data_IF_679682446558
#
_entry.id   IF_679682446558
#
_cell.length_a   1.000
_cell.length_b   1.000
_cell.length_c   1.000
_cell.angle_alpha   90.00
_cell.angle_beta   90.00
_cell.angle_gamma   90.00
#
_symmetry.space_group_name_H-M   'P 1'
#
loop_
_entity.id
_entity.type
_entity.pdbx_description
1 polymer ?
#
# COMPACT_ATOMS: atom_id res chain seq x y z
N UNK A 1 13.90 -6.37 -22.84
CA UNK A 1 13.34 -5.20 -22.21
C UNK A 1 13.40 -6.04 -20.42
N UNK A 2 14.24 -6.50 -19.25
CA UNK A 2 13.40 -6.87 -18.52
C UNK A 2 12.46 -5.96 -17.73
N UNK A 3 11.26 -6.55 -16.95
CA UNK A 3 10.36 -5.97 -16.17
C UNK A 3 10.88 -4.47 -15.45
N UNK A 4 12.05 -4.72 -14.68
CA UNK A 4 12.03 -2.99 -14.10
C UNK A 4 12.64 -1.87 -15.03
N UNK A 5 13.89 -2.76 -15.81
CA UNK A 5 14.23 -2.03 -16.79
C UNK A 5 12.86 -1.12 -17.79
N UNK A 6 11.56 -2.13 -18.16
CA UNK A 6 10.54 -1.67 -18.82
C UNK A 6 10.14 -0.28 -17.55
N UNK A 7 10.14 -0.71 -16.58
CA UNK A 7 9.14 0.25 -15.90
C UNK A 7 10.34 1.52 -15.47
N UNK A 8 11.47 1.74 -15.30
CA UNK A 8 12.40 2.46 -14.91
C UNK A 8 12.44 3.88 -16.46
N UNK A 9 12.28 2.72 -17.67
CA UNK A 9 12.37 3.47 -18.34
C UNK A 9 11.14 4.52 -19.11
N UNK A 10 10.06 3.48 -18.69
CA UNK A 10 8.85 4.27 -18.44
C UNK A 10 8.60 5.55 -17.69
N UNK A 11 8.98 5.33 -16.59
CA UNK A 11 9.08 6.59 -15.50
C UNK A 11 9.59 7.73 -16.07
N UNK A 12 10.84 7.67 -16.73
CA UNK A 12 12.05 7.96 -17.24
C UNK A 12 11.45 8.77 -18.54
N UNK A 13 10.06 8.26 -19.01
CA UNK A 13 10.03 8.66 -20.19
C UNK A 13 10.39 8.55 -21.70
N UNK A 14 10.93 7.57 -21.53
CA UNK A 14 12.35 6.90 -22.53
C UNK A 14 11.50 5.66 -23.07
N UNK A 15 12.09 5.35 -24.30
CA UNK A 15 11.28 4.68 -24.98
C UNK A 15 11.56 2.94 -24.66
N UNK A 16 10.20 2.34 -24.70
CA UNK A 16 9.69 0.41 -24.05
C UNK A 16 9.59 -0.11 -25.11
N UNK A 17 9.81 -1.34 -25.24
CA UNK A 17 9.98 -2.41 -25.67
C UNK A 17 8.14 -2.88 -25.83
N UNK A 18 7.08 -2.41 -24.88
CA UNK A 18 5.86 -2.39 -24.51
C UNK A 18 5.39 -1.77 -23.37
N UNK A 19 4.15 -1.29 -23.16
CA UNK A 19 3.64 -0.62 -21.96
C UNK A 19 4.01 -1.64 -20.86
N UNK A 20 4.44 -1.55 -19.35
CA UNK A 20 4.51 -1.59 -18.17
C UNK A 20 3.18 -2.47 -17.86
N UNK A 21 2.58 -3.55 -16.87
CA UNK A 21 1.77 -4.14 -17.01
C UNK A 21 1.49 -4.03 -14.94
N UNK A 22 0.60 -3.77 -14.38
CA UNK A 22 0.27 -3.54 -13.02
C UNK A 22 -0.62 -4.63 -13.17
N UNK A 23 -0.72 -4.97 -12.26
CA UNK A 23 -2.01 -5.82 -12.15
C UNK A 23 -2.49 -6.30 -10.42
N UNK A 24 -3.04 -5.33 -10.17
CA UNK A 24 -3.85 -5.93 -8.61
C UNK A 24 -4.96 -6.76 -8.48
N UNK A 25 -4.61 -8.14 -7.93
CA UNK A 25 -5.59 -9.07 -7.94
C UNK A 25 -5.86 -9.31 -5.91
N UNK A 26 -7.14 -8.33 -5.55
CA UNK A 26 -7.39 -8.36 -4.66
C UNK A 26 -8.47 -9.45 -3.97
N UNK A 27 -9.31 -10.66 -4.62
CA UNK A 27 -10.11 -11.25 -4.45
C UNK A 27 -9.38 -12.64 -4.65
N UNK A 28 -9.43 -12.78 -2.67
CA UNK A 28 -8.71 -14.40 -2.54
C UNK A 28 -9.44 -15.47 -3.43
N UNK A 29 -11.06 -15.83 -4.20
CA UNK A 29 -11.59 -16.06 -5.05
C UNK A 29 -10.88 -16.31 -6.60
N UNK A 30 -10.39 -15.18 -6.90
CA UNK A 30 -10.27 -15.15 -8.07
C UNK A 30 -8.37 -15.46 -8.43
N UNK A 31 -7.92 -15.38 -7.04
CA UNK A 31 -6.61 -16.13 -6.78
C UNK A 31 -6.82 -17.44 -7.29
N UNK A 32 -7.58 -18.14 -6.09
CA UNK A 32 -7.66 -19.41 -5.79
C UNK A 32 -7.74 -19.91 -7.37
N UNK A 33 -8.81 -19.69 -8.00
CA UNK A 33 -8.97 -19.80 -9.38
C UNK A 33 -7.88 -19.63 -10.34
N UNK A 34 -7.16 -18.74 -10.60
CA UNK A 34 -5.73 -18.43 -11.17
C UNK A 34 -4.66 -19.55 -10.80
N UNK A 35 -4.51 -19.68 -9.67
CA UNK A 35 -3.83 -20.58 -9.18
C UNK A 35 -4.00 -22.27 -9.71
N UNK A 36 -5.07 -22.46 -9.51
CA UNK A 36 -6.08 -23.87 -9.84
C UNK A 36 -5.63 -23.95 -11.18
N UNK A 37 -5.38 -22.86 -12.31
CA UNK A 37 -5.61 -22.94 -13.46
C UNK A 37 -3.98 -22.80 -13.92
N UNK A 38 -3.31 -21.93 -13.66
CA UNK A 38 -2.00 -21.97 -13.65
C UNK A 38 -0.87 -21.94 -12.85
N UNK A 39 -0.97 -22.55 -11.50
CA UNK A 39 -0.15 -22.70 -10.88
C UNK A 39 0.12 -21.72 -9.58
N UNK A 40 1.31 -21.81 -9.06
CA UNK A 40 1.64 -20.96 -8.00
C UNK A 40 1.72 -19.47 -8.86
N UNK A 41 1.32 -18.07 -8.05
CA UNK A 41 1.17 -17.24 -8.33
C UNK A 41 2.28 -16.67 -9.40
N UNK A 42 3.57 -16.95 -9.11
CA UNK A 42 5.03 -16.32 -9.89
C UNK A 42 4.65 -16.91 -11.55
N UNK A 43 3.99 -18.11 -11.79
CA UNK A 43 3.59 -18.45 -12.99
C UNK A 43 3.02 -17.81 -13.94
N UNK A 44 1.86 -17.15 -13.38
CA UNK A 44 0.66 -16.45 -13.90
C UNK A 44 1.25 -15.45 -13.92
N UNK A 45 1.48 -14.45 -12.98
CA UNK A 45 2.59 -13.25 -13.35
C UNK A 45 3.73 -13.09 -14.16
N UNK A 46 4.45 -14.16 -14.26
CA UNK A 46 5.26 -14.49 -15.77
C UNK A 46 4.70 -14.39 -17.14
N UNK A 47 3.42 -15.36 -16.88
CA UNK A 47 2.94 -16.01 -18.30
C UNK A 47 2.23 -14.35 -18.76
N UNK A 48 1.35 -13.83 -18.29
CA UNK A 48 0.63 -12.14 -17.99
C UNK A 48 1.84 -11.20 -18.26
N UNK A 49 3.33 -11.41 -18.17
CA UNK A 49 4.17 -10.43 -18.13
C UNK A 49 4.20 -9.39 -17.44
N UNK A 50 3.72 -9.52 -15.82
CA UNK A 50 3.51 -8.19 -15.09
C UNK A 50 4.82 -7.91 -14.90
N UNK A 51 5.12 -6.97 -14.82
CA UNK A 51 5.94 -6.01 -14.82
C UNK A 51 6.09 -5.40 -13.01
N UNK A 52 5.32 -5.34 -12.21
CA UNK A 52 5.23 -4.53 -11.47
C UNK A 52 4.79 -5.87 -10.45
N UNK A 53 5.26 -5.37 -8.67
CA UNK A 53 4.83 -5.96 -7.60
C UNK A 53 4.12 -5.27 -6.35
N UNK A 54 3.22 -4.89 -6.14
CA UNK A 54 2.73 -3.92 -5.22
C UNK A 54 2.53 -4.65 -4.07
N UNK A 55 3.58 -3.89 -2.86
CA UNK A 55 2.88 -4.20 -1.43
C UNK A 55 2.29 -3.48 -0.96
N UNK A 56 0.83 -3.99 0.31
CA UNK A 56 0.25 -2.82 0.29
C UNK A 56 1.11 -2.47 1.96
N UNK A 57 0.70 -1.63 2.63
CA UNK A 57 0.64 -1.22 3.78
C UNK A 57 -0.43 -1.43 4.00
N UNK A 58 -0.54 -2.04 5.95
CA UNK A 58 -1.25 -1.72 6.81
C UNK A 58 -2.30 -0.34 7.11
N UNK A 59 -3.31 -0.51 7.19
CA UNK A 59 -4.27 0.66 7.54
C UNK A 59 -3.69 1.24 8.73
N UNK A 60 -3.23 2.95 8.96
CA UNK A 60 -2.82 2.88 10.04
C UNK A 60 -3.78 3.11 11.38
N UNK A 61 -5.34 2.94 10.78
CA UNK A 61 -5.72 2.44 12.48
C UNK A 61 -5.78 1.11 12.54
N UNK A 62 -4.93 0.39 13.65
CA UNK A 62 -4.86 -0.68 14.09
C UNK A 62 -5.79 -0.65 15.59
N UNK A 63 -5.94 0.07 16.04
CA UNK A 63 -7.33 0.16 16.90
C UNK A 63 -8.65 -0.54 17.08
N UNK A 64 -8.74 -1.42 15.80
CA UNK A 64 -10.04 -1.48 15.39
C UNK A 64 -11.86 -1.63 15.94
N UNK A 65 -11.40 0.01 15.96
CA UNK A 65 -12.94 0.66 16.21
C UNK A 65 -12.59 2.37 15.26
N UNK A 66 -13.68 2.62 15.39
CA UNK A 66 -13.91 4.13 14.81
C UNK A 66 -14.02 5.41 16.08
N UNK A 67 -13.10 6.32 15.65
CA UNK A 67 -13.12 7.73 16.47
C UNK A 67 -14.17 8.62 16.24
N UNK A 68 -14.40 9.45 17.25
CA UNK A 68 -14.93 10.89 16.88
C UNK A 68 -13.73 11.91 16.68
N UNK A 69 -13.98 13.19 15.76
CA UNK A 69 -13.00 13.88 15.38
C UNK A 69 -12.26 14.12 16.77
N UNK A 70 -12.76 14.59 17.75
CA UNK A 70 -12.22 15.17 18.73
C UNK A 70 -11.49 14.42 19.48
N UNK A 71 -11.69 12.70 19.51
CA UNK A 71 -10.71 11.91 19.65
C UNK A 71 -9.54 11.92 19.38
N UNK A 72 -9.74 12.21 18.11
CA UNK A 72 -7.94 12.17 17.05
C UNK A 72 -7.45 13.26 17.54
N UNK A 73 -7.70 14.46 18.74
CA UNK A 73 -6.75 15.71 19.42
C UNK A 73 -5.52 15.06 19.90
N UNK A 74 -6.28 14.38 20.57
CA UNK A 74 -5.28 13.12 21.46
C UNK A 74 -4.92 11.83 20.86
N UNK A 75 -5.22 11.50 20.22
CA UNK A 75 -4.89 10.09 19.34
C UNK A 75 -3.30 10.04 19.09
N UNK A 76 -2.85 9.23 19.78
CA UNK A 76 -1.12 8.85 19.49
C UNK A 76 -1.12 7.82 18.35
N UNK A 77 -0.82 8.00 17.70
CA UNK A 77 -0.32 6.95 16.00
C UNK A 77 0.62 6.20 16.77
N UNK A 78 0.67 4.81 16.41
CA UNK A 78 1.89 4.16 16.59
C UNK A 78 2.89 4.23 15.98
N UNK A 79 4.65 4.12 16.95
CA UNK A 79 5.44 4.20 16.23
C UNK A 79 5.23 3.67 14.81
N UNK A 80 6.13 5.09 13.68
CA UNK A 80 5.88 4.69 12.37
C UNK A 80 7.63 3.99 11.67
N UNK A 81 8.31 4.04 12.70
CA UNK A 81 9.34 3.33 12.35
C UNK A 81 9.52 1.94 13.29
N UNK A 82 8.48 0.91 13.79
CA UNK A 82 7.93 -0.62 14.19
C UNK A 82 8.35 -1.19 13.11
N UNK A 83 9.11 -1.97 13.04
CA UNK A 83 9.25 -3.50 11.67
C UNK A 83 8.03 -3.99 11.64
N UNK A 84 6.96 -3.87 12.23
CA UNK A 84 5.70 -4.70 11.99
C UNK A 84 4.99 -3.96 11.15
N UNK A 85 5.49 -2.84 10.60
CA UNK A 85 4.59 -2.13 9.21
C UNK A 85 5.68 -2.60 8.21
N UNK A 86 6.74 -3.37 8.11
CA UNK A 86 7.33 -3.83 6.55
C UNK A 86 7.12 -4.93 6.64
N UNK A 87 6.69 -6.05 8.12
CA UNK A 87 6.45 -7.19 8.27
C UNK A 87 5.17 -7.53 8.28
N UNK A 88 4.25 -6.62 7.83
CA UNK A 88 2.35 -7.24 7.91
C UNK A 88 2.38 -7.80 6.64
N UNK A 89 1.98 -9.26 6.68
CA UNK A 89 1.60 -10.13 6.10
C UNK A 89 0.14 -10.19 6.10
N UNK A 90 -0.84 -9.60 6.85
CA UNK A 90 -1.94 -10.51 7.53
C UNK A 90 -2.98 -8.81 7.29
N UNK A 91 -3.31 -8.83 5.77
CA UNK A 91 -5.03 -8.23 5.94
C UNK A 91 -5.41 -9.32 5.27
N UNK A 92 -6.88 -9.53 5.79
CA UNK A 92 -7.99 -10.00 5.36
C UNK A 92 -8.52 -9.92 4.00
N UNK A 93 -7.47 -8.94 3.07
CA UNK A 93 -7.23 -8.97 1.68
C UNK A 93 -5.94 -10.47 1.27
N UNK A 94 -6.37 -11.05 0.62
CA UNK A 94 -5.11 -11.59 0.21
C UNK A 94 -4.40 -11.15 -0.69
N UNK A 95 -3.94 -10.26 -0.71
CA UNK A 95 -2.95 -9.76 -1.30
C UNK A 95 -1.22 -10.89 -1.42
N UNK A 96 -1.81 -12.21 -1.16
CA UNK A 96 -0.54 -13.14 -1.33
C UNK A 96 0.33 -12.98 -0.40
N UNK A 97 0.41 -12.13 1.28
CA UNK A 97 0.70 -12.91 2.29
C UNK A 97 2.34 -12.26 2.20
N UNK A 98 2.51 -11.80 1.48
CA UNK A 98 3.95 -11.32 1.16
C UNK A 98 4.10 -9.92 2.02
N UNK A 99 5.20 -9.86 2.60
CA UNK A 99 5.39 -8.46 3.47
C UNK A 99 6.31 -7.96 2.65
N UNK A 100 6.68 -6.58 2.30
CA UNK A 100 7.29 -5.73 1.32
C UNK A 100 8.85 -6.23 1.49
N UNK A 101 9.77 -6.72 2.89
CA UNK A 101 11.22 -7.00 2.87
C UNK A 101 11.18 -8.01 1.93
N UNK A 102 10.13 -9.25 2.17
CA UNK A 102 10.30 -10.37 1.16
C UNK A 102 10.17 -10.18 -0.37
N UNK A 103 9.47 -9.37 -0.65
CA UNK A 103 9.03 -8.94 -2.12
C UNK A 103 9.95 -8.19 -2.59
N UNK A 104 10.50 -7.12 -1.67
CA UNK A 104 11.50 -6.74 -2.62
C UNK A 104 12.83 -8.01 -2.70
N UNK A 105 13.23 -8.73 -1.66
CA UNK A 105 14.42 -9.98 -1.59
C UNK A 105 14.07 -10.71 -2.81
N UNK A 106 12.70 -11.03 -3.14
CA UNK A 106 12.20 -12.08 -4.06
C UNK A 106 11.88 -11.47 -5.69
N UNK A 107 11.82 -10.09 -5.85
CA UNK A 107 11.74 -9.01 -6.62
C UNK A 107 13.42 -8.55 -6.97
N UNK A 108 14.12 -8.16 -6.43
CA UNK A 108 15.16 -7.55 -6.59
C UNK A 108 15.98 -7.59 -7.58
N UNK A 109 16.29 -6.69 -8.40
CA UNK A 109 16.49 -6.99 -10.16
C UNK A 109 15.86 -7.49 -11.26
N UNK A 110 14.86 -8.13 -10.95
CA UNK A 110 13.65 -8.66 -11.65
C UNK A 110 12.72 -7.63 -12.10
N UNK A 111 11.92 -7.07 -10.99
CA UNK A 111 10.75 -6.52 -10.90
C UNK A 111 10.67 -5.36 -10.27
N UNK A 112 9.94 -4.40 -10.84
CA UNK A 112 9.90 -3.00 -9.61
C UNK A 112 8.66 -3.47 -8.54
N UNK A 113 9.24 -3.19 -7.00
CA UNK A 113 8.64 -3.01 -5.99
C UNK A 113 8.36 -1.76 -5.78
N UNK A 114 6.41 -1.76 -5.78
CA UNK A 114 5.74 -0.56 -4.99
C UNK A 114 5.48 -0.57 -3.79
N UNK A 115 5.34 -0.10 -2.78
CA UNK A 115 4.86 -0.09 -1.81
C UNK A 115 3.73 1.28 -1.49
N UNK A 116 2.35 0.44 -1.89
CA UNK A 116 1.23 1.50 -1.68
C UNK A 116 0.95 2.03 -0.23
N UNK A 117 0.89 3.56 0.16
CA UNK A 117 0.84 3.89 0.96
C UNK A 117 -0.65 4.45 0.86
N UNK A 118 -1.51 4.48 2.16
CA UNK A 118 -3.03 5.23 2.49
C UNK A 118 -2.80 6.13 1.93
N UNK A 119 -3.59 7.09 1.03
CA UNK A 119 -3.87 8.25 1.20
C UNK A 119 -4.45 9.67 1.91
N UNK A 120 -4.00 10.63 2.56
CA UNK A 120 -4.73 11.43 3.27
C UNK A 120 -6.37 11.11 3.82
N UNK A 121 -6.70 11.26 2.99
CA UNK A 121 -8.59 10.84 2.88
C UNK A 121 -8.58 9.62 3.09
N UNK A 122 -8.08 8.53 2.74
CA UNK A 122 -8.09 7.17 2.66
C UNK A 122 -7.92 6.83 4.15
N UNK A 123 -6.59 7.20 4.49
CA UNK A 123 -6.07 6.57 5.71
C UNK A 123 -7.45 6.99 6.60
N UNK A 124 -7.63 8.51 6.82
CA UNK A 124 -8.34 9.28 7.69
C UNK A 124 -9.69 8.44 7.96
N UNK A 125 -10.31 8.05 6.82
CA UNK A 125 -11.26 7.48 6.52
C UNK A 125 -11.51 6.25 7.48
N UNK A 126 -10.14 5.49 7.60
CA UNK A 126 -10.09 4.10 8.49
C UNK A 126 -10.38 4.74 10.17
N UNK A 127 -10.32 5.43 10.59
CA UNK A 127 -10.33 6.55 11.67
C UNK A 127 -11.74 6.75 11.92
N UNK A 128 -12.15 7.57 11.39
CA UNK A 128 -13.98 8.55 11.07
C UNK A 128 -14.80 7.55 10.27
N UNK A 129 -14.39 6.84 9.81
CA UNK A 129 -15.45 6.35 8.45
C UNK A 129 -15.27 7.39 7.33
N UNK A 130 -16.05 6.92 6.48
CA UNK A 130 -15.84 7.57 5.21
C UNK A 130 -16.97 8.49 5.34
N UNK A 131 -18.30 8.38 5.88
CA UNK A 131 -18.70 9.89 5.71
C UNK A 131 -18.76 10.94 6.76
N UNK A 132 -17.84 10.22 7.96
CA UNK A 132 -18.06 10.97 8.88
C UNK A 132 -16.84 11.93 8.50
N UNK A 133 -15.41 11.27 7.88
CA UNK A 133 -14.54 12.15 7.15
C UNK A 133 -14.99 13.37 6.25
N UNK A 134 -16.10 12.66 5.21
CA UNK A 134 -16.58 14.28 4.62
C UNK A 134 -17.65 15.07 5.19
N UNK A 135 -18.40 14.56 6.24
CA UNK A 135 -18.92 15.36 7.41
C UNK A 135 -17.80 16.50 7.77
N UNK A 136 -16.73 16.19 8.66
CA UNK A 136 -15.82 16.91 9.34
C UNK A 136 -15.20 17.75 8.31
N UNK A 137 -14.74 17.28 6.96
CA UNK A 137 -13.91 18.29 5.86
C UNK A 137 -14.60 19.42 5.84
N UNK A 138 -16.12 19.62 6.37
CA UNK A 138 -16.88 20.66 5.45
C UNK A 138 -17.13 21.66 7.33
N UNK A 139 -17.19 20.93 8.36
CA UNK A 139 -17.80 20.70 9.75
C UNK A 139 -16.89 21.52 10.48
N UNK A 140 -15.43 20.29 10.20
CA UNK A 140 -14.71 21.20 11.23
C UNK A 140 -13.29 20.82 10.45
N UNK A 141 -13.10 21.69 9.88
CA UNK A 141 -11.90 21.97 9.09
C UNK A 141 -10.42 22.66 9.57
N UNK A 142 -10.72 23.03 10.58
CA UNK A 142 -9.31 23.38 11.19
C UNK A 142 -8.46 21.79 11.80
N UNK A 143 -9.79 21.22 12.34
CA UNK A 143 -9.21 20.30 13.46
C UNK A 143 -8.87 19.34 12.27
N UNK A 144 -9.60 18.72 11.17
CA UNK A 144 -8.99 18.19 9.98
C UNK A 144 -8.15 18.26 9.56
N UNK A 145 -7.36 19.68 9.64
CA UNK A 145 -6.45 20.18 9.12
C UNK A 145 -5.15 19.84 10.15
N UNK A 146 -5.31 19.95 10.77
CA UNK A 146 -4.53 19.73 12.31
C UNK A 146 -4.21 17.93 12.20
N UNK A 147 -5.14 17.42 12.05
CA UNK A 147 -5.13 15.51 12.00
C UNK A 147 -4.24 15.79 10.88
N UNK A 148 -4.58 15.77 9.85
CA UNK A 148 -3.91 16.09 8.51
C UNK A 148 -2.36 16.23 8.51
N UNK A 149 -2.08 17.16 9.04
CA UNK A 149 -0.66 17.32 9.43
C UNK A 149 0.28 16.30 10.43
N UNK A 150 -0.73 16.15 11.13
CA UNK A 150 -0.02 14.88 12.18
C UNK A 150 -0.06 13.36 11.33
N UNK A 151 -0.77 12.79 10.92
CA UNK A 151 -0.76 11.49 10.06
C UNK A 151 -0.20 12.22 8.50
N UNK A 152 0.07 13.19 7.80
CA UNK A 152 1.22 13.16 7.08
C UNK A 152 2.29 13.42 7.77
N UNK A 153 3.07 14.08 8.98
CA UNK A 153 4.28 13.78 9.68
C UNK A 153 4.84 12.27 9.75
N UNK A 154 3.59 11.52 9.86
CA UNK A 154 3.82 9.87 10.55
C UNK A 154 3.91 9.47 9.00
N UNK A 155 2.91 9.31 7.93
CA UNK A 155 3.51 8.73 7.03
C UNK A 155 4.94 9.37 6.15
N UNK A 156 5.37 10.23 6.41
CA UNK A 156 6.54 10.84 6.08
C UNK A 156 7.96 9.97 6.61
N UNK A 157 7.93 9.78 7.92
CA UNK A 157 8.51 8.86 8.09
C UNK A 157 8.12 6.79 7.73
N UNK A 158 6.76 6.88 7.07
CA UNK A 158 6.95 5.47 7.11
C UNK A 158 7.68 5.17 5.86
N UNK A 159 7.22 6.25 5.10
CA UNK A 159 7.98 6.22 3.36
C UNK A 159 9.68 6.38 3.20
N UNK A 160 9.91 7.26 4.50
CA UNK A 160 11.63 6.46 4.76
C UNK A 160 11.97 5.22 5.04
N UNK A 161 11.14 5.18 5.73
CA UNK A 161 11.32 3.56 6.45
C UNK A 161 10.94 2.43 4.96
N UNK A 162 9.93 2.58 4.22
CA UNK A 162 10.04 2.06 3.18
C UNK A 162 11.14 1.63 2.00
N UNK A 163 11.87 3.18 1.57
CA UNK A 163 12.72 3.50 0.75
C UNK A 163 13.85 2.78 1.68
N UNK A 164 14.43 2.77 2.62
CA UNK A 164 15.51 2.08 3.21
C UNK A 164 15.24 0.56 3.39
N UNK A 165 14.46 0.04 3.37
CA UNK A 165 13.71 -1.93 3.21
C UNK A 165 14.70 -2.14 2.25
#
# INVERSE_FOLDING_TARGET
MNSLERVMATINRQPVDRTPIDCWLYQKQFLEKLEAEYGPREKFIEEFGVDVFVGLMPFPNQYGRRFDIKELDSLHLEDPKDPKWLNYSAWNYDFGGTNIAAAVAQNKGKRCVLAHCWGMVEGTSSFLGIENCWMYLGGEPDRMAAWFDKYADWMCVQVDNLVEA
#
